data_IF_751719784649
#
_entry.id   IF_751719784649
#
_cell.length_a   1.000
_cell.length_b   1.000
_cell.length_c   1.000
_cell.angle_alpha   90.00
_cell.angle_beta   90.00
_cell.angle_gamma   90.00
#
_symmetry.space_group_name_H-M   'P 1'
#
loop_
_entity.id
_entity.type
_entity.pdbx_description
1 polymer ?
#
# COMPACT_ATOMS: atom_id res chain seq x y z
N UNK A 1 -83.44 -48.08 -5.90
CA UNK A 1 -81.90 -48.50 -6.58
C UNK A 1 -81.20 -46.74 -6.23
N UNK A 2 -80.20 -47.02 -5.15
CA UNK A 2 -79.51 -45.52 -4.84
C UNK A 2 -78.47 -45.76 -5.90
N UNK A 3 -77.97 -44.67 -6.47
CA UNK A 3 -76.42 -44.12 -6.38
C UNK A 3 -76.08 -42.50 -5.89
N UNK A 4 -75.19 -42.31 -5.36
CA UNK A 4 -74.43 -41.26 -4.92
C UNK A 4 -73.67 -40.83 -5.72
N UNK A 5 -73.52 -39.93 -6.44
CA UNK A 5 -72.07 -39.00 -6.85
C UNK A 5 -71.12 -38.69 -5.96
N UNK A 6 -69.40 -39.03 -5.79
CA UNK A 6 -69.07 -38.62 -5.58
C UNK A 6 -68.09 -37.23 -5.82
N UNK A 7 -68.02 -36.22 -4.62
CA UNK A 7 -67.24 -35.26 -5.20
C UNK A 7 -65.65 -35.55 -4.73
N UNK A 8 -64.68 -35.06 -5.27
CA UNK A 8 -63.40 -35.12 -5.11
C UNK A 8 -62.48 -33.95 -4.68
N UNK A 9 -62.49 -33.62 -3.87
CA UNK A 9 -61.85 -32.59 -2.68
C UNK A 9 -59.64 -32.29 -2.90
N UNK A 10 -59.15 -31.76 -3.11
CA UNK A 10 -57.86 -31.26 -3.63
C UNK A 10 -57.31 -30.74 -2.12
N UNK A 11 -56.74 -31.14 -1.21
CA UNK A 11 -55.63 -30.69 -0.43
C UNK A 11 -54.52 -29.86 -1.08
N UNK A 12 -54.45 -28.94 -0.84
CA UNK A 12 -53.29 -28.10 -1.16
C UNK A 12 -52.25 -27.56 0.60
N UNK A 13 -51.56 -28.32 0.79
CA UNK A 13 -50.32 -28.28 1.70
C UNK A 13 -50.14 -26.65 1.71
N UNK A 14 -49.50 -25.56 2.71
CA UNK A 14 -49.57 -24.39 2.64
C UNK A 14 -48.59 -24.49 3.69
N UNK A 15 -47.27 -24.57 3.42
CA UNK A 15 -46.20 -24.49 4.54
C UNK A 15 -45.58 -22.86 4.84
N UNK A 16 -45.92 -22.44 6.13
CA UNK A 16 -45.47 -21.45 6.40
C UNK A 16 -44.16 -21.22 6.23
N UNK A 17 -43.65 -20.33 5.85
CA UNK A 17 -42.35 -19.46 5.71
C UNK A 17 -42.28 -18.55 6.72
N UNK A 18 -41.38 -18.95 8.12
CA UNK A 18 -41.64 -17.63 9.38
C UNK A 18 -40.15 -16.87 8.62
N UNK A 19 -40.80 -15.58 7.85
CA UNK A 19 -39.85 -14.41 7.88
C UNK A 19 -39.52 -13.89 8.83
N UNK A 20 -38.01 -14.03 9.49
CA UNK A 20 -37.29 -13.58 10.74
C UNK A 20 -36.86 -12.02 10.18
N UNK A 21 -38.11 -10.56 10.16
CA UNK A 21 -37.27 -9.57 9.72
C UNK A 21 -36.21 -8.89 10.21
N UNK A 22 -34.94 -8.84 9.76
CA UNK A 22 -33.65 -8.33 10.63
C UNK A 22 -33.93 -6.97 9.88
N UNK A 23 -34.75 -6.35 10.77
CA UNK A 23 -34.55 -4.81 10.94
C UNK A 23 -33.47 -3.81 11.24
N UNK A 24 -32.89 -3.82 10.28
CA UNK A 24 -31.58 -2.73 10.39
C UNK A 24 -31.46 -1.96 11.14
N UNK A 25 -31.90 -1.58 12.53
CA UNK A 25 -31.65 -0.36 13.39
C UNK A 25 -30.36 0.57 12.37
N UNK A 26 -30.58 1.25 11.68
CA UNK A 26 -29.90 2.25 11.18
C UNK A 26 -29.32 3.32 12.93
N UNK A 27 -28.71 3.19 13.82
CA UNK A 27 -28.11 3.63 14.55
C UNK A 27 -27.70 5.17 13.97
N UNK A 28 -28.81 6.38 13.77
CA UNK A 28 -28.29 7.34 13.10
C UNK A 28 -28.08 8.02 14.41
N UNK A 29 -26.60 7.35 15.10
CA UNK A 29 -25.45 8.40 16.27
C UNK A 29 -24.10 7.60 16.34
N UNK A 30 -23.19 8.15 15.62
CA UNK A 30 -21.98 7.85 15.36
C UNK A 30 -21.70 7.96 16.70
N UNK A 31 -21.40 6.70 17.32
CA UNK A 31 -20.60 7.01 18.95
C UNK A 31 -19.35 7.27 18.68
N UNK A 32 -19.32 8.29 19.42
CA UNK A 32 -17.77 8.68 19.73
C UNK A 32 -16.67 7.50 20.02
N UNK A 33 -15.54 7.41 19.28
CA UNK A 33 -14.98 6.77 19.34
C UNK A 33 -13.84 7.00 20.39
N UNK A 34 -13.57 6.56 21.07
CA UNK A 34 -12.44 7.14 22.34
C UNK A 34 -10.84 6.43 21.48
N UNK A 35 -10.72 7.67 21.49
CA UNK A 35 -9.11 8.21 20.27
C UNK A 35 -7.90 7.51 21.64
N UNK A 36 -7.54 7.08 21.43
CA UNK A 36 -5.56 6.13 22.42
C UNK A 36 -4.69 7.11 21.73
N UNK A 37 -4.85 7.97 22.47
CA UNK A 37 -3.58 9.13 21.44
C UNK A 37 -2.18 9.37 22.17
N UNK A 38 -0.80 9.62 21.90
CA UNK A 38 0.30 9.69 22.73
C UNK A 38 0.15 8.56 23.51
N UNK A 39 -0.30 7.43 23.99
CA UNK A 39 -0.13 6.55 24.64
C UNK A 39 1.04 5.32 24.06
N UNK A 40 1.99 5.42 24.86
CA UNK A 40 3.32 4.92 24.28
C UNK A 40 3.49 3.47 25.65
N UNK A 41 2.28 3.31 25.99
CA UNK A 41 2.50 2.01 27.04
C UNK A 41 2.58 0.90 26.02
N UNK A 42 2.89 -0.23 26.83
CA UNK A 42 3.35 -1.64 26.23
C UNK A 42 2.06 -1.97 26.73
N UNK A 43 0.77 -2.88 25.53
CA UNK A 43 0.12 -3.87 25.74
C UNK A 43 -0.40 -4.78 25.42
N UNK A 44 0.11 -5.70 26.05
CA UNK A 44 -0.17 -7.37 25.61
C UNK A 44 -1.45 -7.64 24.48
N UNK A 45 -0.94 -8.40 23.46
CA UNK A 45 -2.17 -8.04 21.93
C UNK A 45 -3.13 -9.31 22.91
N UNK A 46 -4.59 -8.56 23.26
CA UNK A 46 -5.26 -10.03 23.60
C UNK A 46 -5.61 -10.82 22.68
N UNK A 47 -6.05 -11.75 22.80
CA UNK A 47 -6.35 -13.01 22.42
C UNK A 47 -7.42 -12.80 21.67
N UNK A 48 -7.84 -12.89 20.59
CA UNK A 48 -9.17 -12.62 19.90
C UNK A 48 -9.13 -13.63 18.24
N UNK A 49 -10.45 -14.56 18.11
CA UNK A 49 -10.60 -15.20 17.23
C UNK A 49 -10.42 -14.90 15.67
N UNK A 50 -9.79 -15.52 14.69
CA UNK A 50 -9.93 -14.71 13.65
C UNK A 50 -11.30 -14.59 13.19
N UNK A 51 -11.87 -13.21 12.81
CA UNK A 51 -13.29 -13.15 12.09
C UNK A 51 -13.23 -13.98 10.73
N UNK A 52 -14.39 -14.73 10.62
CA UNK A 52 -14.65 -14.79 9.58
C UNK A 52 -14.77 -13.99 8.23
N UNK A 53 -14.49 -14.28 7.23
CA UNK A 53 -14.49 -13.48 5.52
C UNK A 53 -15.77 -12.78 5.98
N UNK A 54 -15.49 -11.14 5.58
CA UNK A 54 -16.75 -10.28 5.73
C UNK A 54 -17.24 -9.50 7.51
N UNK A 55 -16.71 -10.50 8.56
CA UNK A 55 -17.21 -10.06 9.58
C UNK A 55 -15.90 -9.06 10.04
N UNK A 56 -17.12 -7.87 11.27
CA UNK A 56 -16.17 -7.31 11.82
C UNK A 56 -15.91 -7.76 13.62
N UNK A 57 -15.01 -6.85 13.82
CA UNK A 57 -14.49 -7.23 15.17
C UNK A 57 -14.18 -6.03 15.74
N UNK A 58 -14.22 -5.27 17.23
CA UNK A 58 -14.01 -4.06 17.24
C UNK A 58 -12.10 -4.36 18.14
N UNK A 59 -11.16 -3.87 18.08
CA UNK A 59 -9.95 -4.18 18.37
C UNK A 59 -10.02 -3.65 20.01
N UNK A 60 -10.05 -4.73 20.73
CA UNK A 60 -9.89 -4.22 22.66
C UNK A 60 -9.25 -3.54 22.86
N UNK A 61 -8.49 -2.32 22.40
CA UNK A 61 -7.31 -2.25 23.05
C UNK A 61 -6.88 -0.34 22.26
N UNK A 62 -7.85 -0.54 21.14
CA UNK A 62 -7.78 0.09 20.00
C UNK A 62 -9.25 0.73 19.39
N UNK A 63 -10.09 0.57 19.68
CA UNK A 63 -11.65 0.96 19.63
C UNK A 63 -11.74 1.12 18.28
N UNK A 64 -10.86 0.51 17.54
CA UNK A 64 -11.30 0.30 15.96
C UNK A 64 -11.78 -0.56 15.11
N UNK A 65 -13.20 -0.52 14.11
CA UNK A 65 -13.23 -1.64 13.52
C UNK A 65 -12.49 -2.24 12.59
N UNK A 66 -12.30 -3.65 12.65
CA UNK A 66 -11.47 -4.38 11.51
C UNK A 66 -12.34 -5.44 11.28
N UNK A 67 -12.15 -5.52 10.07
CA UNK A 67 -12.92 -6.70 8.79
C UNK A 67 -11.78 -7.32 8.60
N UNK A 68 -12.32 -8.70 8.12
CA UNK A 68 -11.65 -9.45 7.20
C UNK A 68 -11.66 -9.36 5.84
N UNK A 69 -11.23 -8.89 5.13
CA UNK A 69 -12.07 -9.10 3.51
C UNK A 69 -11.89 -10.25 2.41
N UNK A 70 -10.69 -10.87 3.00
CA UNK A 70 -10.08 -11.94 2.22
C UNK A 70 -10.40 -13.42 3.16
N UNK A 71 -10.76 -14.26 1.83
CA UNK A 71 -10.69 -16.03 2.17
C UNK A 71 -9.40 -16.64 1.56
N UNK A 72 -7.96 -16.13 1.38
CA UNK A 72 -7.00 -16.56 0.88
C UNK A 72 -6.83 -17.67 0.51
N UNK A 73 -7.24 -19.14 1.18
CA UNK A 73 -7.06 -20.11 0.77
C UNK A 73 -7.92 -20.65 -0.02
N UNK A 74 -9.47 -19.92 -0.61
CA UNK A 74 -10.15 -20.27 -0.82
C UNK A 74 -10.30 -19.42 -1.81
N UNK A 75 -9.54 -18.04 -2.14
CA UNK A 75 -10.16 -17.00 -2.75
C UNK A 75 -8.93 -16.91 -3.87
N UNK A 76 -7.48 -16.93 -3.35
CA UNK A 76 -6.64 -16.68 -4.35
C UNK A 76 -6.12 -18.20 -5.40
N UNK A 77 -5.20 -18.34 -6.63
CA UNK A 77 -4.79 -19.13 -7.00
C UNK A 77 -3.82 -20.03 -6.05
N UNK A 78 -3.08 -21.24 -6.48
CA UNK A 78 -2.15 -22.31 -5.66
C UNK A 78 -1.39 -22.01 -6.49
N UNK A 79 0.05 -21.47 -5.69
CA UNK A 79 1.38 -21.53 -6.33
C UNK A 79 1.48 -23.04 -7.23
N UNK A 80 1.65 -22.92 -8.45
CA UNK A 80 2.12 -24.25 -8.92
C UNK A 80 2.85 -25.20 -8.42
N UNK A 81 4.16 -24.35 -8.66
CA UNK A 81 5.43 -24.69 -8.30
C UNK A 81 5.89 -24.75 -6.32
N UNK A 82 4.91 -24.73 -5.72
CA UNK A 82 4.84 -25.45 -4.35
C UNK A 82 3.67 -26.23 -3.93
N UNK A 83 2.45 -25.79 -4.68
CA UNK A 83 1.11 -26.41 -4.12
C UNK A 83 0.54 -25.41 -2.82
N UNK A 84 1.54 -24.35 -2.63
CA UNK A 84 1.15 -23.14 -1.34
C UNK A 84 0.04 -22.27 -2.03
N UNK A 85 -0.93 -22.07 -1.03
CA UNK A 85 -2.12 -21.06 -1.25
C UNK A 85 -2.42 -19.93 -0.28
N UNK A 86 -3.25 -19.40 -0.08
CA UNK A 86 -3.38 -18.60 1.20
C UNK A 86 -3.06 -16.98 1.41
N UNK A 87 -2.72 -16.90 0.52
CA UNK A 87 -1.73 -15.23 0.17
C UNK A 87 -2.21 -13.99 -0.42
N UNK A 88 -2.71 -13.76 0.03
CA UNK A 88 -3.57 -11.91 -0.78
C UNK A 88 -3.20 -10.83 0.56
N UNK A 89 -2.53 -9.96 -0.26
CA UNK A 89 -1.77 -9.11 0.53
C UNK A 89 -2.16 -7.24 -0.40
N UNK A 90 -2.40 -6.36 -0.05
CA UNK A 90 -2.12 -5.32 -0.28
C UNK A 90 -1.37 -4.76 -1.42
N UNK A 91 -0.40 -5.02 -1.33
CA UNK A 91 0.72 -4.73 -1.93
C UNK A 91 1.28 -3.30 -1.16
N UNK A 92 2.70 -3.36 -1.37
CA UNK A 92 3.68 -2.05 -1.03
C UNK A 92 2.63 -0.82 -0.18
N UNK A 93 3.21 -0.30 0.99
CA UNK A 93 2.34 0.66 1.84
C UNK A 93 2.29 1.66 0.91
N UNK A 94 3.07 2.49 -0.14
CA UNK A 94 3.50 3.78 -0.58
C UNK A 94 2.27 3.70 -1.62
N UNK A 95 1.53 3.04 -2.65
CA UNK A 95 0.35 3.02 -3.17
C UNK A 95 -0.94 2.53 -2.81
N UNK A 96 -1.99 3.25 -3.45
CA UNK A 96 -3.45 2.99 -3.50
C UNK A 96 -3.47 1.70 -3.83
N UNK A 97 -4.71 0.73 -3.18
CA UNK A 97 -5.19 -0.14 -3.19
C UNK A 97 -6.88 -0.30 -3.56
N UNK A 98 -7.49 0.93 -3.11
CA UNK A 98 -8.52 0.85 -3.74
C UNK A 98 -8.77 1.90 -4.73
N UNK A 99 -9.73 1.93 -5.92
CA UNK A 99 -10.05 2.84 -7.37
C UNK A 99 -10.18 4.17 -6.69
N UNK A 100 -10.53 4.93 -8.20
CA UNK A 100 -10.87 6.39 -7.80
C UNK A 100 -12.13 6.43 -7.19
N UNK A 101 -13.09 5.82 -7.48
CA UNK A 101 -14.59 5.70 -6.35
C UNK A 101 -14.76 5.43 -5.43
N UNK A 102 -13.77 4.06 -5.13
CA UNK A 102 -13.71 3.52 -3.84
C UNK A 102 -14.80 2.13 -3.55
N UNK A 103 -15.16 2.54 -5.42
CA UNK A 103 -15.88 0.46 -5.27
C UNK A 103 -14.81 -0.62 -5.68
N UNK A 104 -13.88 -0.67 -5.51
CA UNK A 104 -12.90 -1.70 -5.98
C UNK A 104 -11.62 -1.46 -5.31
N UNK A 105 -10.82 -3.03 -5.19
CA UNK A 105 -9.87 -3.06 -4.44
C UNK A 105 -8.77 -3.89 -5.33
N UNK A 106 -7.75 -3.71 -5.24
CA UNK A 106 -6.35 -4.49 -6.56
C UNK A 106 -5.68 -5.30 -5.17
N UNK A 107 -5.66 -6.36 -5.42
CA UNK A 107 -5.51 -7.71 -4.25
C UNK A 107 -4.14 -8.29 -4.63
N UNK A 108 -3.22 -8.44 -4.19
CA UNK A 108 -1.75 -9.07 -4.91
C UNK A 108 -2.10 -10.37 -4.10
N UNK A 109 -1.40 -11.56 -5.05
CA UNK A 109 -1.32 -12.94 -4.30
C UNK A 109 0.52 -13.14 -5.07
N UNK A 110 0.89 -13.89 -4.12
CA UNK A 110 2.07 -14.79 -5.34
C UNK A 110 1.83 -15.34 -6.10
N UNK A 111 2.43 -15.03 -6.87
CA UNK A 111 2.39 -15.87 -8.94
C UNK A 111 2.68 -16.96 -8.96
N UNK A 112 2.17 -18.27 -9.33
CA UNK A 112 2.90 -18.95 -9.92
C UNK A 112 1.60 -19.68 -10.73
N UNK A 113 0.42 -19.38 -11.37
CA UNK A 113 -0.63 -19.84 -11.52
C UNK A 113 -1.31 -19.05 -12.51
N UNK A 114 -2.91 -18.72 -12.81
CA UNK A 114 -3.37 -18.07 -13.94
C UNK A 114 -3.07 -16.82 -13.66
N UNK A 115 -2.75 -16.21 -11.89
CA UNK A 115 -3.10 -14.71 -11.79
C UNK A 115 -2.20 -14.42 -10.76
N UNK A 116 -1.99 -13.50 -10.34
CA UNK A 116 -1.48 -12.41 -9.00
C UNK A 116 -2.16 -11.64 -8.39
N UNK A 117 -3.28 -11.12 -9.45
CA UNK A 117 -3.72 -9.87 -9.84
C UNK A 117 -5.53 -10.33 -9.24
N UNK A 118 -5.98 -9.23 -8.57
CA UNK A 118 -7.31 -10.04 -8.44
C UNK A 118 -7.72 -8.55 -7.68
N UNK A 119 -9.32 -8.46 -8.45
CA UNK A 119 -10.16 -7.33 -7.76
C UNK A 119 -11.25 -8.02 -6.97
N UNK A 120 -11.49 -6.95 -5.91
CA UNK A 120 -12.34 -7.44 -4.82
C UNK A 120 -13.41 -6.08 -4.72
N UNK A 121 -14.17 -6.44 -4.41
CA UNK A 121 -15.20 -5.07 -4.48
C UNK A 121 -14.80 -4.47 -2.86
N UNK A 122 -14.78 -3.29 -3.05
CA UNK A 122 -13.94 -2.39 -1.51
C UNK A 122 -15.08 -2.20 -0.50
N UNK A 123 -16.72 -2.39 -0.44
CA UNK A 123 -17.75 -2.43 0.21
C UNK A 123 -18.02 -3.97 0.57
N UNK A 124 -18.61 -4.32 1.65
CA UNK A 124 -19.30 -6.01 1.74
C UNK A 124 -20.18 -5.63 0.79
N UNK A 125 -20.46 -7.31 0.85
CA UNK A 125 -19.86 -8.66 0.97
C UNK A 125 -18.28 -8.80 0.84
N UNK A 126 -17.45 -8.20 0.07
CA UNK A 126 -16.11 -7.92 -0.14
C UNK A 126 -15.78 -9.06 -1.17
N UNK A 127 -16.78 -9.51 -2.25
CA UNK A 127 -16.71 -10.70 -2.87
C UNK A 127 -15.52 -10.16 -3.77
N UNK A 128 -14.96 -11.60 -4.57
CA UNK A 128 -13.48 -11.13 -5.53
C UNK A 128 -14.49 -11.02 -6.64
N UNK A 129 -14.41 -9.84 -7.43
CA UNK A 129 -14.87 -9.74 -8.62
C UNK A 129 -14.27 -10.54 -9.89
N UNK A 130 -12.84 -10.25 -9.50
CA UNK A 130 -12.30 -10.58 -11.07
C UNK A 130 -10.92 -10.92 -10.44
N UNK A 131 -10.40 -12.50 -11.06
CA UNK A 131 -8.70 -12.28 -11.39
C UNK A 131 -8.13 -11.92 -12.86
N UNK A 132 -7.29 -11.03 -12.69
CA UNK A 132 -6.85 -10.36 -13.80
C UNK A 132 -5.60 -11.31 -14.46
N UNK A 133 -5.94 -11.99 -15.45
CA UNK A 133 -4.89 -13.17 -16.20
C UNK A 133 -3.36 -12.95 -16.21
N UNK A 134 -2.23 -13.40 -16.03
CA UNK A 134 -0.89 -13.19 -15.46
C UNK A 134 -0.19 -12.79 -16.96
N UNK A 135 -1.28 -13.23 -18.66
CA UNK A 135 -0.74 -12.49 -19.72
C UNK A 135 -0.96 -11.26 -19.98
N UNK A 136 -2.06 -10.46 -19.23
CA UNK A 136 -2.12 -8.92 -19.00
C UNK A 136 -1.20 -8.18 -18.20
N UNK A 137 -1.02 -8.55 -16.92
CA UNK A 137 -0.68 -7.48 -16.42
C UNK A 137 0.66 -7.90 -15.18
N UNK A 138 1.27 -9.47 -15.83
CA UNK A 138 2.12 -10.53 -15.76
C UNK A 138 2.00 -10.78 -13.79
N UNK A 139 3.60 -11.32 -13.52
CA UNK A 139 3.77 -11.87 -12.03
C UNK A 139 3.77 -10.88 -10.95
N UNK A 140 2.77 -10.55 -10.05
CA UNK A 140 2.59 -9.89 -9.50
C UNK A 140 3.74 -9.52 -8.54
N UNK A 141 4.89 -9.77 -8.66
CA UNK A 141 6.37 -9.15 -8.04
C UNK A 141 7.96 -9.40 -9.14
N UNK A 142 7.94 -8.26 -9.32
CA UNK A 142 7.72 -6.57 -8.85
C UNK A 142 6.83 -6.54 -10.40
N UNK A 143 5.63 -6.01 -9.83
CA UNK A 143 5.01 -5.53 -11.42
C UNK A 143 4.32 -3.82 -11.12
N UNK A 144 3.93 -3.11 -11.46
CA UNK A 144 3.92 -1.88 -10.63
C UNK A 144 2.58 -1.61 -11.58
N UNK A 145 1.12 -2.40 -11.18
CA UNK A 145 0.01 -1.50 -11.74
C UNK A 145 -0.59 -0.64 -10.40
N UNK A 146 -0.98 0.37 -10.80
CA UNK A 146 -1.60 1.77 -10.43
C UNK A 146 -2.78 1.85 -10.51
N UNK A 147 -4.22 2.07 -9.61
CA UNK A 147 -5.23 2.66 -10.27
C UNK A 147 -5.09 4.18 -11.22
N UNK A 148 -5.56 4.35 -12.25
CA UNK A 148 -5.90 5.41 -12.69
C UNK A 148 -6.45 6.72 -11.82
N UNK A 149 -6.17 7.95 -11.31
CA UNK A 149 -6.88 8.48 -10.56
C UNK A 149 -7.83 9.40 -10.44
N UNK A 150 -9.10 9.42 -11.38
CA UNK A 150 -9.96 9.54 -11.64
C UNK A 150 -11.01 8.57 -12.63
N UNK A 151 -10.11 7.77 -13.10
CA UNK A 151 -11.22 6.56 -13.86
C UNK A 151 -11.29 5.12 -12.68
N UNK A 152 -11.95 4.63 -12.42
CA UNK A 152 -12.34 3.36 -11.42
C UNK A 152 -12.19 2.89 -11.53
N UNK A 153 -12.12 2.34 -13.27
CA UNK A 153 -12.10 0.62 -14.09
C UNK A 153 -10.41 0.84 -15.03
N UNK A 154 -9.20 1.96 -14.72
CA UNK A 154 -8.36 1.80 -15.33
C UNK A 154 -7.29 1.12 -14.56
N UNK A 155 -6.53 0.72 -14.56
CA UNK A 155 -5.51 0.18 -14.00
C UNK A 155 -4.01 0.78 -15.22
N UNK A 156 -2.94 1.00 -15.21
CA UNK A 156 -1.74 1.26 -15.71
C UNK A 156 -0.85 0.40 -15.03
N UNK A 157 0.05 -0.19 -15.78
CA UNK A 157 1.13 -0.93 -15.59
C UNK A 157 2.25 -0.97 -16.34
N UNK A 158 3.08 -1.61 -16.00
CA UNK A 158 4.53 -2.02 -16.74
C UNK A 158 4.13 -3.52 -17.32
N UNK A 159 4.89 -3.78 -18.34
CA UNK A 159 4.72 -5.49 -18.33
C UNK A 159 6.03 -5.62 -19.76
N UNK A 160 7.08 -6.09 -19.92
CA UNK A 160 8.21 -6.02 -20.43
C UNK A 160 8.74 -5.16 -20.66
N UNK A 161 8.91 -4.52 -22.03
CA UNK A 161 9.17 -2.76 -22.69
C UNK A 161 8.22 -2.07 -22.64
N UNK A 162 7.04 -2.12 -22.09
CA UNK A 162 6.07 -1.46 -22.51
C UNK A 162 5.09 -0.74 -21.18
N UNK A 163 4.61 0.37 -21.60
CA UNK A 163 3.92 1.14 -20.19
C UNK A 163 2.24 0.52 -20.91
N UNK A 164 1.53 0.21 -19.88
CA UNK A 164 -0.02 -0.39 -20.53
C UNK A 164 -1.06 0.04 -20.21
N UNK A 165 -2.00 -0.03 -20.37
CA UNK A 165 -3.81 0.55 -19.58
C UNK A 165 -4.44 -0.59 -19.98
N UNK A 166 -4.94 -1.08 -18.93
CA UNK A 166 -5.95 -2.41 -18.93
C UNK A 166 -7.19 -1.60 -18.15
N UNK A 167 -8.65 -1.79 -19.04
CA UNK A 167 -9.35 -1.90 -18.33
C UNK A 167 -10.10 -2.95 -17.39
N UNK A 168 -10.57 -3.09 -16.28
CA UNK A 168 -10.91 -4.17 -15.27
C UNK A 168 -11.68 -4.25 -15.71
N UNK A 169 -12.58 -3.86 -16.40
CA UNK A 169 -14.04 -4.61 -16.62
C UNK A 169 -14.60 -5.10 -17.89
N UNK A 170 -13.47 -4.87 -19.17
CA UNK A 170 -13.36 -4.43 -20.59
C UNK A 170 -12.64 -6.04 -21.06
N UNK A 171 -11.65 -5.78 -20.12
CA UNK A 171 -10.98 -6.77 -20.50
C UNK A 171 -9.77 -6.20 -21.60
N UNK A 172 -10.03 -4.50 -21.88
CA UNK A 172 -9.52 -4.20 -23.03
C UNK A 172 -8.19 -3.47 -22.40
N UNK A 173 -7.02 -4.07 -23.34
CA UNK A 173 -5.55 -4.06 -23.18
C UNK A 173 -4.87 -3.48 -23.94
N UNK A 174 -4.35 -1.87 -23.96
CA UNK A 174 -3.82 -1.06 -24.64
C UNK A 174 -2.06 -0.90 -24.29
N UNK A 175 -1.72 -0.89 -25.36
CA UNK A 175 -0.02 -0.40 -25.32
C UNK A 175 -0.12 1.10 -25.32
N UNK A 176 0.47 1.82 -24.24
CA UNK A 176 1.00 3.27 -24.46
C UNK A 176 2.16 3.76 -24.75
N UNK A 177 2.79 3.19 -24.08
CA UNK A 177 4.70 3.48 -25.15
C UNK A 177 5.34 2.43 -24.82
N UNK A 178 6.18 1.97 -25.81
CA UNK A 178 7.05 0.90 -25.73
C UNK A 178 8.42 1.47 -25.97
N UNK A 179 9.03 1.44 -24.40
CA UNK A 179 10.51 1.97 -24.21
C UNK A 179 11.41 1.44 -24.76
N UNK A 180 11.47 0.09 -25.85
CA UNK A 180 12.53 -0.35 -26.13
C UNK A 180 13.02 0.25 -27.93
N UNK A 181 11.94 1.26 -28.34
CA UNK A 181 12.17 1.95 -28.85
C UNK A 181 13.16 3.34 -29.16
N UNK A 182 12.89 3.91 -27.77
CA UNK A 182 14.01 4.67 -27.03
C UNK A 182 15.00 4.37 -26.50
N UNK A 183 15.10 2.82 -25.99
CA UNK A 183 16.73 2.39 -25.55
C UNK A 183 16.33 0.84 -25.94
N UNK A 184 16.62 0.61 -27.36
CA UNK A 184 17.14 -0.14 -27.85
C UNK A 184 18.39 -1.19 -27.53
N UNK A 185 18.41 -2.56 -28.24
CA UNK A 185 19.42 -3.03 -27.59
C UNK A 185 20.63 -2.42 -28.88
N UNK A 186 21.44 -2.41 -28.38
CA UNK A 186 22.76 -1.88 -29.24
C UNK A 186 23.15 -2.91 -30.08
N UNK A 187 23.62 -2.51 -31.71
CA UNK A 187 24.26 -4.00 -32.34
C UNK A 187 25.31 -4.63 -32.25
N UNK A 188 25.19 -5.85 -32.02
CA UNK A 188 26.75 -6.49 -31.94
C UNK A 188 27.35 -6.60 -30.52
N UNK A 189 26.31 -5.83 -29.35
CA UNK A 189 26.52 -6.07 -28.30
C UNK A 189 25.40 -6.80 -27.54
N UNK A 190 25.21 -7.71 -26.42
CA UNK A 190 24.36 -8.39 -26.07
C UNK A 190 24.07 -7.71 -24.84
N UNK A 191 23.74 -5.45 -25.63
CA UNK A 191 22.59 -4.90 -24.35
C UNK A 191 21.42 -5.78 -24.38
N UNK A 192 21.43 -6.54 -22.96
CA UNK A 192 20.43 -7.29 -22.69
C UNK A 192 19.24 -6.42 -22.56
N UNK A 193 17.99 -6.98 -22.45
CA UNK A 193 16.67 -6.63 -22.54
C UNK A 193 16.58 -5.80 -21.22
N UNK A 194 16.16 -4.14 -21.75
CA UNK A 194 16.54 -3.22 -21.02
C UNK A 194 14.85 -3.03 -21.04
N UNK A 195 14.45 -2.50 -19.39
CA UNK A 195 13.12 -2.34 -19.78
C UNK A 195 12.63 -1.29 -18.08
N UNK A 196 11.51 -0.22 -18.17
CA UNK A 196 11.39 0.23 -17.71
C UNK A 196 10.91 -0.17 -16.64
N UNK A 197 11.44 -0.04 -15.49
CA UNK A 197 10.58 -0.18 -13.67
C UNK A 197 10.81 0.97 -12.71
N UNK A 198 9.24 1.20 -11.83
CA UNK A 198 9.58 1.41 -10.74
C UNK A 198 10.25 0.52 -9.16
N UNK A 199 10.34 -0.19 -10.04
CA UNK A 199 11.11 -1.16 -8.47
C UNK A 199 9.75 -1.42 -7.72
N UNK A 200 8.83 -1.80 -7.87
CA UNK A 200 7.50 -1.93 -6.98
C UNK A 200 7.09 -0.94 -6.23
N UNK A 201 8.33 -0.03 -5.69
CA UNK A 201 7.88 0.85 -4.46
C UNK A 201 7.22 2.50 -5.25
N UNK A 202 7.49 2.64 -6.35
CA UNK A 202 7.06 3.78 -6.60
C UNK A 202 5.89 4.14 -7.55
N UNK A 203 5.21 5.18 -7.50
CA UNK A 203 3.94 5.79 -8.57
C UNK A 203 4.01 6.79 -9.31
N UNK A 204 3.11 7.24 -10.00
CA UNK A 204 3.09 8.05 -10.46
C UNK A 204 2.72 9.62 -9.29
N UNK A 205 2.55 10.59 -10.33
CA UNK A 205 2.10 12.10 -9.84
C UNK A 205 0.42 11.67 -9.46
N UNK A 206 -0.24 12.45 -8.33
CA UNK A 206 -1.65 12.03 -7.71
C UNK A 206 -2.54 12.10 -8.84
N UNK A 207 -2.18 12.96 -9.93
CA UNK A 207 -2.90 12.94 -11.08
C UNK A 207 -3.30 11.85 -12.06
N UNK A 208 -1.96 10.74 -11.72
CA UNK A 208 -1.73 9.66 -13.40
C UNK A 208 -1.15 10.13 -14.51
N UNK A 209 -0.54 11.41 -14.31
CA UNK A 209 -0.04 12.07 -15.86
C UNK A 209 1.21 11.87 -15.55
N UNK A 210 2.15 12.07 -14.81
CA UNK A 210 3.94 11.60 -14.74
C UNK A 210 4.07 10.84 -14.11
N UNK A 211 5.23 10.08 -14.70
CA UNK A 211 5.41 8.61 -14.30
C UNK A 211 7.06 8.80 -14.56
N UNK A 212 8.27 8.27 -13.44
CA UNK A 212 9.44 7.77 -13.48
C UNK A 212 9.89 6.52 -13.47
N UNK A 213 10.71 6.70 -13.97
CA UNK A 213 11.04 5.00 -14.57
C UNK A 213 12.90 4.94 -14.20
N UNK A 214 13.30 3.74 -13.38
CA UNK A 214 14.58 3.26 -13.91
C UNK A 214 14.61 2.12 -15.32
N UNK A 215 15.52 2.41 -16.10
CA UNK A 215 15.18 1.41 -17.59
C UNK A 215 16.86 0.98 -16.93
N UNK A 216 16.34 -0.48 -17.09
CA UNK A 216 17.48 -1.38 -16.11
C UNK A 216 17.65 -2.67 -17.49
N UNK A 217 18.92 -2.51 -17.44
CA UNK A 217 18.87 -3.88 -18.22
C UNK A 217 19.95 -5.18 -17.60
N UNK A 218 19.99 -6.39 -18.33
CA UNK A 218 19.92 -7.63 -17.62
C UNK A 218 21.12 -8.12 -17.90
N UNK A 219 22.89 -7.62 -17.80
CA UNK A 219 23.72 -8.32 -18.36
C UNK A 219 24.27 -9.71 -17.96
N UNK A 220 24.46 -10.90 -17.80
CA UNK A 220 25.04 -11.77 -17.10
C UNK A 220 26.75 -11.61 -17.40
N UNK A 221 26.81 -11.38 -17.61
CA UNK A 221 28.63 -10.87 -17.66
C UNK A 221 28.76 -9.87 -16.99
N UNK A 222 27.87 -9.04 -16.27
CA UNK A 222 28.20 -8.11 -15.82
C UNK A 222 28.19 -8.54 -13.98
N UNK A 223 28.93 -7.40 -12.92
CA UNK A 223 28.12 -7.52 -11.94
C UNK A 223 28.23 -5.99 -11.12
N UNK A 224 26.66 -5.71 -10.90
CA UNK A 224 25.66 -6.20 -10.91
C UNK A 224 25.48 -6.99 -11.69
N UNK A 225 24.64 -8.04 -12.51
CA UNK A 225 24.07 -8.15 -13.29
C UNK A 225 23.14 -7.14 -13.86
N UNK A 226 21.95 -6.71 -13.08
CA UNK A 226 21.21 -6.17 -13.67
C UNK A 226 21.72 -4.32 -12.81
N UNK A 227 21.52 -3.24 -14.13
CA UNK A 227 22.09 -1.96 -13.81
C UNK A 227 21.39 -1.54 -14.63
N UNK A 228 21.11 -0.21 -13.84
CA UNK A 228 20.37 0.89 -14.77
C UNK A 228 21.38 1.89 -15.67
N UNK A 229 21.05 2.15 -16.76
CA UNK A 229 21.01 2.64 -17.56
C UNK A 229 21.13 4.14 -17.95
N UNK A 230 19.74 4.25 -17.77
CA UNK A 230 18.87 5.86 -17.49
C UNK A 230 17.64 6.16 -15.82
N UNK A 231 17.12 6.98 -15.87
CA UNK A 231 16.40 7.38 -14.87
C UNK A 231 15.20 8.32 -15.98
N UNK A 232 14.05 8.03 -15.87
CA UNK A 232 13.47 9.01 -17.20
C UNK A 232 12.11 9.58 -16.36
N UNK A 233 11.32 10.57 -16.94
CA UNK A 233 9.94 10.86 -16.60
C UNK A 233 9.63 11.06 -17.95
N UNK A 234 8.28 10.12 -17.94
CA UNK A 234 6.87 10.10 -18.56
C UNK A 234 6.18 10.43 -18.64
N UNK A 235 5.64 11.77 -19.41
CA UNK A 235 4.18 12.28 -19.11
C UNK A 235 3.33 11.91 -20.23
N UNK A 236 2.72 11.13 -19.44
CA UNK A 236 1.56 9.65 -20.47
C UNK A 236 0.26 10.80 -21.22
N UNK A 237 0.52 11.99 -20.65
CA UNK A 237 -0.61 12.81 -21.51
C UNK A 237 -0.46 14.36 -22.24
N UNK A 238 1.39 13.96 -22.93
CA UNK A 238 2.01 15.19 -23.30
C UNK A 238 1.00 15.35 -24.68
N UNK A 239 1.12 14.38 -25.55
CA UNK A 239 0.23 15.20 -26.71
C UNK A 239 -0.94 15.70 -26.66
N UNK A 240 -1.76 14.32 -25.99
CA UNK A 240 -3.58 14.45 -25.20
C UNK A 240 -3.05 12.96 -24.61
N UNK A 241 -4.48 12.99 -23.76
CA UNK A 241 -4.92 11.88 -23.11
C UNK A 241 -4.82 10.25 -23.58
N UNK A 242 -3.58 9.77 -22.99
CA UNK A 242 -2.75 8.26 -23.28
C UNK A 242 -1.85 8.09 -24.20
N UNK A 243 -1.85 9.49 -24.57
CA UNK A 243 -0.67 9.84 -26.09
C UNK A 243 0.48 10.40 -25.43
N UNK A 244 1.71 9.44 -24.34
CA UNK A 244 2.51 10.35 -23.81
C UNK A 244 3.95 9.91 -24.72
N UNK A 245 4.86 10.91 -23.47
CA UNK A 245 6.27 10.96 -24.10
C UNK A 245 7.58 11.20 -23.30
N UNK A 246 8.71 10.45 -23.34
CA UNK A 246 10.00 10.98 -22.13
C UNK A 246 9.85 12.20 -22.83
N UNK A 247 9.72 13.12 -21.23
CA UNK A 247 10.23 14.51 -21.30
C UNK A 247 11.41 14.84 -20.64
N UNK A 248 12.14 14.10 -19.93
CA UNK A 248 13.52 14.32 -19.24
C UNK A 248 14.28 13.08 -18.89
N UNK A 249 15.57 13.03 -18.91
CA UNK A 249 16.10 11.69 -18.67
C UNK A 249 17.46 12.08 -18.05
N UNK A 250 18.13 11.16 -17.67
CA UNK A 250 19.26 10.93 -16.55
C UNK A 250 20.40 10.08 -16.98
N UNK A 251 21.47 9.77 -16.77
CA UNK A 251 22.20 8.91 -17.51
C UNK A 251 23.54 8.83 -16.17
N UNK A 252 24.22 7.51 -16.17
CA UNK A 252 25.31 7.65 -15.74
C UNK A 252 26.62 8.41 -15.72
N UNK A 253 26.74 9.36 -17.07
CA UNK A 253 27.72 10.07 -17.07
C UNK A 253 27.49 11.41 -16.25
N UNK A 254 26.48 11.78 -16.24
CA UNK A 254 26.07 13.11 -15.41
C UNK A 254 26.38 13.00 -14.09
N UNK A 255 26.72 14.17 -13.37
CA UNK A 255 27.63 14.20 -12.33
C UNK A 255 26.68 14.13 -10.93
N UNK A 256 25.36 14.20 -10.84
CA UNK A 256 24.17 14.31 -9.89
C UNK A 256 23.72 12.84 -10.10
N UNK A 257 23.86 11.96 -11.01
CA UNK A 257 23.88 10.31 -11.18
C UNK A 257 23.66 10.12 -10.15
N UNK A 258 23.19 9.39 -9.44
CA UNK A 258 23.09 8.08 -8.58
C UNK A 258 22.26 6.88 -8.77
N UNK A 259 22.57 5.38 -8.75
CA UNK A 259 21.86 4.66 -8.42
C UNK A 259 20.78 4.63 -7.46
N UNK A 260 19.95 3.49 -8.06
CA UNK A 260 18.56 3.78 -7.06
C UNK A 260 17.55 2.42 -7.06
N UNK A 261 17.57 1.81 -5.57
CA UNK A 261 15.98 0.59 -5.68
C UNK A 261 15.07 1.28 -5.74
N UNK A 262 14.71 1.72 -6.35
CA UNK A 262 13.40 2.55 -6.78
C UNK A 262 13.05 4.08 -7.39
N UNK A 263 12.46 4.16 -8.35
CA UNK A 263 12.28 5.84 -8.38
C UNK A 263 10.54 5.86 -8.74
N UNK A 264 10.18 7.06 -7.79
CA UNK A 264 8.81 7.46 -7.80
C UNK A 264 8.17 8.59 -8.74
N UNK A 265 7.17 9.33 -9.09
CA UNK A 265 7.13 10.90 -9.20
C UNK A 265 6.81 11.57 -7.59
N UNK A 266 6.73 12.21 -7.02
CA UNK A 266 6.38 13.46 -6.20
C UNK A 266 4.58 13.51 -6.35
N UNK A 267 3.95 13.90 -5.27
CA UNK A 267 2.57 13.88 -5.33
C UNK A 267 1.99 15.07 -7.17
N UNK A 268 3.33 16.40 -6.67
CA UNK A 268 2.48 17.25 -7.57
C UNK A 268 3.42 17.07 -8.91
N UNK A 269 3.80 15.80 -8.87
CA UNK A 269 4.66 16.03 -9.97
C UNK A 269 6.07 16.55 -10.63
N UNK A 270 6.45 17.56 -9.73
CA UNK A 270 7.63 18.61 -9.62
C UNK A 270 8.74 17.75 -9.61
N UNK A 271 8.88 16.91 -8.94
CA UNK A 271 10.22 16.00 -8.38
C UNK A 271 9.81 14.48 -8.46
N UNK A 272 10.93 14.08 -8.77
CA UNK A 272 11.27 12.88 -8.85
C UNK A 272 12.22 12.11 -7.82
N UNK A 273 11.47 11.48 -6.98
CA UNK A 273 11.98 10.50 -5.79
C UNK A 273 12.67 9.29 -5.79
N UNK A 274 13.80 9.22 -5.52
CA UNK A 274 14.57 8.18 -5.62
C UNK A 274 14.90 7.21 -4.33
N UNK A 275 14.96 5.90 -4.11
CA UNK A 275 15.45 5.29 -3.27
C UNK A 275 17.10 5.31 -2.67
N UNK A 276 17.47 4.38 -1.78
CA UNK A 276 18.42 4.40 -1.22
C UNK A 276 18.55 5.27 0.03
N UNK A 277 19.18 6.31 -0.13
CA UNK A 277 19.38 7.16 1.13
C UNK A 277 18.26 8.21 0.61
N UNK A 278 16.79 8.32 -0.08
CA UNK A 278 16.35 9.05 -0.48
C UNK A 278 16.68 10.25 -1.19
N UNK A 279 16.22 10.58 -2.53
CA UNK A 279 17.12 11.75 -2.93
C UNK A 279 15.28 12.03 -3.99
N UNK A 280 15.84 13.70 -3.98
CA UNK A 280 14.87 14.47 -4.73
C UNK A 280 15.39 15.25 -5.69
N UNK A 281 14.90 14.86 -6.90
CA UNK A 281 15.47 15.27 -8.18
C UNK A 281 14.32 16.15 -8.30
N UNK A 282 14.37 17.13 -9.08
CA UNK A 282 13.34 17.99 -9.84
C UNK A 282 13.13 17.44 -11.37
N UNK A 283 12.27 17.75 -11.67
CA UNK A 283 11.59 16.72 -12.96
C UNK A 283 12.69 16.91 -14.01
N UNK A 284 13.43 17.87 -14.32
CA UNK A 284 14.06 18.06 -15.46
C UNK A 284 15.50 17.07 -15.20
N UNK A 285 15.85 16.97 -13.73
CA UNK A 285 17.18 16.03 -13.30
C UNK A 285 18.04 17.19 -13.58
N UNK A 286 17.81 18.51 -13.15
CA UNK A 286 18.74 19.33 -13.11
C UNK A 286 19.84 19.74 -11.51
N UNK A 287 19.13 19.47 -10.80
CA UNK A 287 19.19 19.68 -9.67
C UNK A 287 18.85 17.75 -8.51
N UNK A 288 19.85 18.20 -7.32
CA UNK A 288 19.43 16.57 -6.62
C UNK A 288 19.49 17.63 -5.28
N UNK A 289 18.85 16.79 -4.37
CA UNK A 289 18.99 16.85 -3.12
C UNK A 289 18.81 15.31 -2.32
N UNK A 290 20.08 14.78 -1.48
CA UNK A 290 19.54 13.66 -0.43
C UNK A 290 19.18 14.17 0.78
N UNK A 291 18.26 13.41 1.15
CA UNK A 291 17.28 13.80 2.15
C UNK A 291 17.60 13.57 3.55
N UNK A 292 18.64 12.37 3.68
CA UNK A 292 19.08 12.04 4.53
C UNK A 292 18.23 10.86 5.52
N UNK A 293 17.46 10.24 4.72
CA UNK A 293 16.60 9.33 5.42
C UNK A 293 16.71 8.13 5.01
N UNK A 294 16.51 6.81 5.70
CA UNK A 294 16.92 5.51 5.51
C UNK A 294 15.64 4.75 5.40
N UNK A 295 16.08 3.84 4.99
CA UNK A 295 14.71 2.55 5.59
C UNK A 295 13.60 2.90 4.65
N UNK A 296 12.60 2.15 4.62
CA UNK A 296 10.97 2.10 4.64
C UNK A 296 10.77 3.81 5.36
N UNK A 297 10.13 4.62 3.63
CA UNK A 297 9.43 5.83 3.74
C UNK A 297 8.53 5.88 2.66
N UNK A 298 7.77 7.19 2.74
CA UNK A 298 6.65 7.61 1.95
C UNK A 298 6.65 8.69 1.57
N UNK A 299 6.27 9.38 0.32
CA UNK A 299 6.31 10.59 0.17
C UNK A 299 4.24 11.52 0.10
N UNK A 300 4.76 12.40 0.77
CA UNK A 300 3.33 13.19 0.88
C UNK A 300 3.11 14.52 1.23
N UNK A 301 2.13 14.79 1.82
CA UNK A 301 1.66 16.02 2.02
C UNK A 301 1.87 15.93 3.73
N UNK A 302 2.71 17.30 4.33
CA UNK A 302 2.80 17.21 5.95
C UNK A 302 0.94 18.33 6.19
N UNK A 303 0.57 18.58 7.34
CA UNK A 303 -0.05 19.51 7.84
C UNK A 303 -0.52 21.01 7.05
N UNK A 304 0.83 21.48 6.74
CA UNK A 304 0.81 22.98 5.80
C UNK A 304 0.30 22.26 4.63
N UNK A 305 0.22 21.42 4.08
CA UNK A 305 0.35 21.15 2.23
C UNK A 305 1.44 21.10 1.63
N UNK A 306 2.52 20.98 2.17
CA UNK A 306 4.11 20.96 1.60
C UNK A 306 4.02 19.44 1.44
N UNK A 307 4.89 18.92 0.14
CA UNK A 307 5.63 18.01 -0.01
C UNK A 307 6.63 17.95 0.94
N UNK A 308 6.31 16.60 1.47
CA UNK A 308 7.24 15.83 2.41
C UNK A 308 7.74 14.11 2.23
N UNK A 309 8.72 13.85 2.45
CA UNK A 309 8.92 12.23 2.26
C UNK A 309 8.89 12.18 4.38
N UNK A 310 8.38 10.81 4.54
CA UNK A 310 8.33 10.74 6.11
C UNK A 310 8.84 9.35 5.61
N UNK A 311 10.07 9.24 7.14
CA UNK A 311 10.81 7.82 6.82
C UNK A 311 11.06 8.08 8.64
N UNK A 312 11.93 6.57 8.48
CA UNK A 312 12.04 6.44 10.20
C UNK A 312 13.92 6.15 10.44
N UNK A 313 13.93 7.03 11.33
CA UNK A 313 15.74 7.35 11.32
C UNK A 313 16.45 6.82 13.34
N UNK A 314 17.43 6.71 13.27
CA UNK A 314 18.06 6.50 14.84
C UNK A 314 18.79 7.74 15.25
N UNK A 315 18.17 7.99 16.27
CA UNK A 315 18.62 9.73 16.69
C UNK A 315 19.88 9.16 17.80
N UNK A 316 21.04 9.84 17.82
CA UNK A 316 22.05 10.09 18.55
C UNK A 316 22.54 11.14 18.69
N UNK A 317 22.13 11.67 20.62
CA UNK A 317 21.89 13.28 20.80
C UNK A 317 23.52 12.92 21.09
N UNK A 318 24.12 14.29 20.66
CA UNK A 318 25.08 14.65 21.00
C UNK A 318 26.99 13.52 19.97
N UNK A 319 26.20 12.27 19.87
CA UNK A 319 27.08 11.48 18.90
C UNK A 319 27.17 10.31 19.68
N UNK A 320 26.86 10.50 21.01
CA UNK A 320 27.09 9.63 21.75
C UNK A 320 25.56 8.29 22.17
N UNK A 321 24.86 9.27 22.51
CA UNK A 321 23.59 9.23 23.33
C UNK A 321 22.59 8.41 22.40
N UNK A 322 22.08 6.94 22.03
CA UNK A 322 20.76 6.72 21.61
C UNK A 322 20.14 6.61 22.40
N UNK A 323 19.07 7.95 21.29
CA UNK A 323 17.61 7.79 21.79
C UNK A 323 16.26 6.80 20.91
N UNK A 324 17.18 5.93 20.34
CA UNK A 324 15.94 5.09 19.18
C UNK A 324 15.77 5.37 18.16
N UNK A 325 14.78 4.74 17.64
CA UNK A 325 13.75 5.04 16.38
C UNK A 325 13.17 6.04 16.77
N UNK A 326 13.23 7.08 15.52
CA UNK A 326 12.14 8.20 15.66
C UNK A 326 11.74 8.54 13.83
N UNK A 327 10.28 8.69 13.86
CA UNK A 327 9.45 9.43 12.83
C UNK A 327 10.10 10.07 12.55
N UNK A 328 10.46 10.62 11.53
CA UNK A 328 10.98 12.24 10.94
C UNK A 328 10.33 12.47 9.51
N UNK A 329 10.08 13.59 8.90
CA UNK A 329 9.77 14.42 7.91
C UNK A 329 10.91 15.53 7.32
N UNK A 330 11.04 15.23 6.22
CA UNK A 330 11.89 16.13 5.54
C UNK A 330 11.71 16.85 4.41
N UNK A 331 11.14 18.05 4.56
CA UNK A 331 10.84 18.92 3.28
C UNK A 331 11.33 18.96 2.30
N UNK A 332 10.88 18.56 1.00
CA UNK A 332 11.66 18.01 0.08
C UNK A 332 12.26 19.01 -1.05
N UNK A 333 11.78 20.25 -0.87
CA UNK A 333 12.21 21.35 -1.23
C UNK A 333 13.34 22.27 -0.87
N UNK A 334 13.60 22.53 0.84
CA UNK A 334 14.15 22.81 1.73
C UNK A 334 15.69 22.25 2.02
N UNK A 335 14.96 20.54 2.21
CA UNK A 335 15.46 19.78 2.56
C UNK A 335 15.57 19.95 4.40
N UNK A 336 14.71 20.90 4.69
CA UNK A 336 14.77 20.90 6.32
C UNK A 336 13.73 19.54 7.19
N UNK A 337 14.52 19.51 8.05
CA UNK A 337 14.11 17.96 8.43
C UNK A 337 13.30 18.34 9.95
N UNK A 338 12.35 17.51 10.41
CA UNK A 338 11.57 17.70 11.58
C UNK A 338 11.67 16.27 12.18
N UNK A 339 11.63 16.26 13.75
CA UNK A 339 11.43 14.97 14.22
C UNK A 339 9.67 14.85 14.83
N UNK A 340 9.60 13.80 14.87
CA UNK A 340 7.95 13.99 14.78
C UNK A 340 7.75 13.17 16.09
N UNK A 341 7.83 11.66 16.09
CA UNK A 341 7.51 10.91 17.10
C UNK A 341 8.43 10.16 17.77
N UNK A 342 8.43 9.10 18.88
CA UNK A 342 9.30 7.42 19.04
C UNK A 342 8.14 6.52 17.55
N UNK A 343 9.51 5.80 17.23
CA UNK A 343 8.67 4.78 16.85
C UNK A 343 8.27 4.02 17.30
N UNK A 344 8.78 3.57 18.59
CA UNK A 344 8.15 2.03 19.35
C UNK A 344 8.49 0.93 19.07
N UNK A 345 9.33 0.59 17.39
CA UNK A 345 9.84 -0.23 17.41
C UNK A 345 10.99 0.15 16.28
N UNK A 346 11.87 -1.36 15.83
CA UNK A 346 12.77 -1.00 15.04
C UNK A 346 12.69 -1.67 13.47
N UNK A 347 11.40 -2.40 13.15
CA UNK A 347 10.93 -3.00 11.58
C UNK A 347 9.64 -2.30 11.44
N UNK A 348 9.15 -1.69 10.33
CA UNK A 348 8.07 -0.74 9.88
C UNK A 348 7.75 -0.42 8.76
N UNK A 349 6.52 -0.11 8.05
CA UNK A 349 6.54 0.17 6.70
C UNK A 349 5.47 1.67 6.98
N UNK A 350 5.54 2.80 6.29
CA UNK A 350 5.60 3.57 6.60
C UNK A 350 4.07 3.87 4.86
N UNK A 351 3.03 4.64 5.19
CA UNK A 351 1.91 5.18 4.21
C UNK A 351 1.58 6.54 4.62
N UNK A 352 1.91 7.38 3.84
CA UNK A 352 1.07 9.01 3.53
C UNK A 352 0.16 9.27 2.49
N UNK A 353 -0.79 8.49 2.41
CA UNK A 353 -1.57 8.24 0.91
C UNK A 353 -2.60 9.39 1.38
N UNK A 354 -3.22 9.59 2.44
CA UNK A 354 -4.46 10.03 2.85
C UNK A 354 -4.38 11.61 2.10
N UNK A 355 -4.64 11.46 0.86
CA UNK A 355 -4.30 12.81 -0.05
C UNK A 355 -5.38 14.24 0.13
N UNK A 356 -6.62 13.37 0.66
CA UNK A 356 -8.47 14.11 0.98
C UNK A 356 -8.09 14.51 2.52
N UNK A 357 -7.08 13.98 3.28
CA UNK A 357 -7.04 14.13 4.55
C UNK A 357 -5.34 14.36 4.67
N UNK A 358 -5.03 15.17 4.40
CA UNK A 358 -3.21 15.29 4.57
C UNK A 358 -3.16 15.94 5.95
N UNK A 359 -1.40 15.47 6.13
CA UNK A 359 -0.65 15.66 7.33
C UNK A 359 -0.72 14.74 8.12
N UNK A 360 -0.89 13.56 8.17
CA UNK A 360 -1.36 12.55 8.91
C UNK A 360 -0.37 11.41 8.15
N UNK A 361 0.51 10.61 8.73
CA UNK A 361 1.13 9.12 8.28
C UNK A 361 0.68 7.91 8.78
N UNK A 362 0.13 6.66 8.18
CA UNK A 362 -0.04 5.53 8.55
C UNK A 362 1.90 4.78 8.91
N UNK A 363 1.63 4.34 10.45
CA UNK A 363 2.90 3.62 10.36
C UNK A 363 2.37 1.57 10.89
N UNK A 364 2.60 0.84 9.78
CA UNK A 364 2.56 -0.48 10.97
C UNK A 364 4.28 -1.21 10.78
N UNK A 365 4.18 -1.84 12.10
CA UNK A 365 5.16 -2.12 12.54
C UNK A 365 5.05 -3.68 12.89
N UNK A 366 5.97 -4.56 13.09
CA UNK A 366 6.37 -5.88 13.38
C UNK A 366 6.74 -6.30 14.64
N UNK A 367 7.51 -7.55 15.00
CA UNK A 367 8.27 -7.44 16.38
C UNK A 367 9.59 -8.04 15.46
N UNK A 368 10.56 -7.65 15.99
CA UNK A 368 11.41 -7.71 15.39
C UNK A 368 12.09 -9.68 15.73
N UNK A 369 12.45 -10.42 14.79
CA UNK A 369 13.14 -11.71 14.78
C UNK A 369 13.93 -11.95 15.84
N UNK A 370 13.89 -11.27 17.27
CA UNK A 370 15.36 -11.35 18.28
C UNK A 370 14.42 -12.03 19.83
N UNK A 371 14.56 -12.92 19.92
CA UNK A 371 13.71 -13.55 21.29
C UNK A 371 14.44 -12.95 22.71
N UNK A 372 15.62 -12.59 22.13
CA UNK A 372 16.09 -11.37 23.05
C UNK A 372 15.55 -9.88 23.46
N UNK A 373 15.30 -9.09 22.54
CA UNK A 373 14.75 -7.92 22.34
C UNK A 373 13.85 -7.82 23.40
N UNK A 374 13.74 -6.61 24.39
CA UNK A 374 12.67 -6.61 25.12
C UNK A 374 11.40 -5.67 24.41
N UNK A 375 10.15 -6.04 24.36
CA UNK A 375 9.18 -5.52 23.71
C UNK A 375 9.01 -4.48 24.02
N UNK A 376 8.08 -3.93 22.97
CA UNK A 376 8.37 -2.47 22.86
C UNK A 376 6.89 -1.70 22.56
N UNK A 377 6.45 -0.55 22.76
CA UNK A 377 5.06 -0.26 22.95
C UNK A 377 4.50 -0.33 21.34
N UNK A 378 4.71 -0.16 20.87
CA UNK A 378 4.99 -0.36 19.13
C UNK A 378 4.83 -1.87 18.37
N UNK A 379 5.02 -2.87 18.99
CA UNK A 379 5.17 -4.17 18.61
C UNK A 379 4.34 -4.49 17.80
N UNK A 380 4.19 -4.94 16.56
CA UNK A 380 2.68 -5.51 16.02
C UNK A 380 1.50 -4.67 15.92
N UNK A 381 1.97 -3.34 15.46
CA UNK A 381 0.76 -2.04 15.88
C UNK A 381 0.79 -1.34 14.52
N UNK A 382 -0.43 -0.68 14.29
CA UNK A 382 -0.91 0.20 13.38
C UNK A 382 -1.29 1.38 14.16
N UNK A 383 -0.31 2.61 14.08
CA UNK A 383 -0.59 4.08 14.46
C UNK A 383 -0.72 5.43 13.54
N UNK A 384 -1.02 5.87 13.78
CA UNK A 384 -1.34 7.18 12.81
C UNK A 384 -0.10 8.44 13.46
N UNK A 385 0.65 8.98 13.11
CA UNK A 385 1.30 10.50 13.06
C UNK A 385 1.16 11.43 12.41
N UNK A 386 0.90 12.64 13.21
CA UNK A 386 0.71 13.83 12.41
C UNK A 386 2.00 14.39 12.07
N UNK A 387 1.75 14.72 10.81
CA UNK A 387 2.95 15.72 10.08
C UNK A 387 2.93 17.35 9.79
N UNK A 388 3.03 16.93 11.54
CA UNK A 388 3.03 18.80 11.65
C UNK A 388 4.41 18.89 11.99
N UNK A 389 5.08 20.60 11.28
CA UNK A 389 6.21 21.24 12.01
C UNK A 389 6.94 20.88 13.74
N UNK A 390 8.03 20.31 13.73
CA UNK A 390 8.03 20.44 15.17
C UNK A 390 9.46 20.69 15.19
N UNK A 391 10.40 20.79 16.59
CA UNK A 391 11.69 20.67 16.57
C UNK A 391 12.12 20.06 15.90
N UNK A 392 13.91 20.39 15.60
CA UNK A 392 14.44 20.20 14.95
C UNK A 392 15.45 18.70 15.77
N UNK A 393 14.59 18.96 17.15
CA UNK A 393 15.83 17.65 18.16
C UNK A 393 14.39 16.74 18.76
N UNK A 394 14.46 15.59 18.52
CA UNK A 394 13.59 14.74 19.66
C UNK A 394 13.57 14.88 20.36
N UNK A 395 12.01 14.81 21.41
CA UNK A 395 11.37 15.29 22.52
C UNK A 395 10.15 14.30 22.92
N UNK A 396 10.48 13.38 24.09
CA UNK A 396 9.26 12.54 24.36
C UNK A 396 8.47 13.02 24.81
N UNK A 397 8.43 14.21 25.33
CA UNK A 397 7.25 15.54 26.29
C UNK A 397 6.50 16.24 24.53
N UNK A 398 7.17 16.67 23.47
CA UNK A 398 6.40 17.59 23.14
C UNK A 398 6.83 16.87 21.81
N UNK A 399 5.94 15.92 21.47
CA UNK A 399 6.15 14.94 20.10
C UNK A 399 5.07 15.56 19.36
N UNK A 400 4.50 15.11 17.77
CA UNK A 400 3.51 15.16 17.06
C UNK A 400 2.53 13.81 17.82
N UNK A 401 1.35 14.27 17.30
CA UNK A 401 0.35 13.23 17.77
C UNK A 401 0.61 12.27 17.14
N UNK A 402 0.53 11.16 18.35
CA UNK A 402 0.37 9.92 17.60
C UNK A 402 -0.84 9.21 18.56
N UNK A 403 -1.92 8.51 17.50
CA UNK A 403 -3.26 8.11 17.13
C UNK A 403 -2.57 6.48 16.77
N UNK A 404 -2.99 5.48 18.37
CA UNK A 404 -2.80 4.32 18.31
C UNK A 404 -4.23 3.97 17.45
N UNK A 405 -4.01 2.83 16.43
CA UNK A 405 -5.44 2.36 15.80
C UNK A 405 -5.95 0.85 15.69
N UNK A 406 -5.18 0.35 15.54
CA UNK A 406 -4.49 -1.43 15.76
C UNK A 406 -3.96 -2.54 15.67
N UNK A 407 -3.90 -3.93 16.58
CA UNK A 407 -2.87 -4.22 16.55
C UNK A 407 -3.08 -5.01 15.00
N UNK A 408 -1.52 -5.49 14.53
CA UNK A 408 -1.74 -5.96 13.05
C UNK A 408 -1.92 -7.77 13.26
N UNK A 409 -1.55 -8.31 14.39
CA UNK A 409 -1.52 -9.85 14.47
C UNK A 409 -0.67 -10.56 13.65
N UNK A 410 0.20 -10.38 13.35
CA UNK A 410 0.63 -10.47 12.46
C UNK A 410 2.39 -11.32 13.07
N UNK A 411 2.88 -12.46 13.18
CA UNK A 411 4.25 -13.14 13.44
C UNK A 411 4.25 -13.25 12.77
N UNK A 412 5.83 -12.44 12.77
CA UNK A 412 6.64 -12.21 11.58
C UNK A 412 8.06 -13.16 11.22
N UNK A 413 8.10 -13.90 10.35
CA UNK A 413 9.30 -14.99 10.49
C UNK A 413 9.82 -14.33 8.98
N UNK A 414 9.71 -13.56 8.32
CA UNK A 414 10.10 -13.15 7.02
C UNK A 414 9.16 -11.98 6.43
N UNK A 415 9.69 -11.48 5.49
CA UNK A 415 9.22 -9.89 4.98
C UNK A 415 7.77 -10.29 4.18
N UNK A 416 7.74 -11.45 4.26
CA UNK A 416 6.27 -11.84 3.24
C UNK A 416 5.45 -12.04 4.81
N UNK A 417 5.63 -11.69 5.92
CA UNK A 417 4.88 -12.08 7.08
C UNK A 417 4.34 -10.42 7.43
N UNK A 418 4.99 -9.02 6.67
CA UNK A 418 5.07 -7.64 7.04
C UNK A 418 3.85 -7.16 7.37
N UNK A 419 2.91 -6.08 7.65
CA UNK A 419 1.85 -5.96 7.40
C UNK A 419 1.47 -5.48 6.42
N UNK A 420 2.47 -4.42 5.88
CA UNK A 420 1.98 -3.70 4.64
C UNK A 420 1.09 -2.36 4.63
N UNK A 421 0.37 -2.06 6.06
CA UNK A 421 -0.51 -1.34 6.46
C UNK A 421 -0.42 -0.30 5.28
N UNK A 422 -2.06 0.67 5.25
CA UNK A 422 -1.40 1.73 4.08
C UNK A 422 -3.09 1.93 3.98
N UNK A 423 -2.94 3.49 4.17
CA UNK A 423 -4.18 4.64 3.97
C UNK A 423 -4.96 4.56 2.85
N UNK A 424 -6.18 5.02 2.53
CA UNK A 424 -6.53 4.80 0.52
C UNK A 424 -6.68 6.54 0.79
N UNK A 425 -6.72 7.13 -0.29
CA UNK A 425 -6.51 8.62 -0.50
C UNK A 425 -7.39 9.68 -0.15
N UNK A 426 -9.12 8.69 0.88
CA UNK A 426 -9.54 9.21 1.22
C UNK A 426 -9.74 9.83 2.51
N UNK A 427 -8.84 9.01 2.59
CA UNK A 427 -8.92 9.12 4.33
C UNK A 427 -9.70 8.44 5.20
N UNK A 428 -10.41 7.32 4.61
CA UNK A 428 -11.52 6.99 5.44
C UNK A 428 -11.16 5.51 6.06
N UNK A 429 -9.94 4.61 5.08
CA UNK A 429 -9.97 3.00 5.26
C UNK A 429 -8.59 3.19 5.96
N UNK A 430 -7.79 2.15 6.61
CA UNK A 430 -6.70 1.68 6.42
C UNK A 430 -6.85 0.11 6.14
N UNK A 431 -6.16 -0.37 5.33
CA UNK A 431 -5.95 -1.58 4.65
C UNK A 431 -4.23 -2.36 5.13
N UNK A 432 -4.37 -3.70 5.76
CA UNK A 432 -3.41 -4.16 5.70
C UNK A 432 -3.56 -5.75 6.35
N UNK A 433 -2.38 -6.28 5.72
CA UNK A 433 -2.34 -7.71 5.89
C UNK A 433 -2.03 -8.51 7.27
N UNK A 434 -1.98 -9.62 7.64
CA UNK A 434 -1.88 -10.38 8.63
C UNK A 434 -2.25 -11.74 8.82
N UNK A 435 -1.36 -12.77 8.78
CA UNK A 435 -1.15 -14.06 9.09
C UNK A 435 -1.97 -14.54 10.64
N UNK A 436 -2.53 -13.80 11.21
CA UNK A 436 -2.86 -13.76 12.35
C UNK A 436 -2.55 -15.12 13.50
N UNK A 437 -1.45 -14.75 13.76
CA UNK A 437 -0.25 -15.76 14.29
C UNK A 437 0.49 -16.76 13.85
N UNK A 438 0.19 -17.19 12.66
CA UNK A 438 0.68 -18.16 11.71
C UNK A 438 1.19 -17.69 10.63
N UNK A 439 2.93 -18.18 10.76
CA UNK A 439 3.41 -17.29 10.10
C UNK A 439 3.49 -18.07 8.20
N UNK A 440 3.38 -17.66 6.91
CA UNK A 440 3.72 -18.30 6.06
C UNK A 440 3.78 -19.15 5.19
N UNK A 441 5.33 -18.85 5.66
CA UNK A 441 6.42 -20.16 5.50
C UNK A 441 6.41 -20.74 6.48
N UNK A 442 5.60 -21.03 7.39
CA UNK A 442 5.35 -21.86 8.50
C UNK A 442 4.02 -22.90 8.61
N UNK A 443 3.27 -22.32 7.40
CA UNK A 443 2.02 -23.67 6.69
C UNK A 443 0.88 -22.42 7.39
N UNK A 444 0.57 -21.42 7.51
CA UNK A 444 -0.46 -20.39 7.71
C UNK A 444 -0.59 -19.49 6.49
N UNK A 445 -1.90 -18.80 6.80
CA UNK A 445 -1.96 -17.69 5.28
C UNK A 445 -1.49 -16.37 5.72
N UNK A 446 -2.17 -15.56 4.62
CA UNK A 446 -2.13 -14.27 4.87
C UNK A 446 -3.34 -13.56 4.34
N UNK A 447 -3.89 -13.33 5.09
CA UNK A 447 -5.52 -12.28 4.66
C UNK A 447 -5.43 -11.03 4.58
N UNK A 448 -6.38 -10.15 3.88
CA UNK A 448 -6.28 -9.07 3.73
C UNK A 448 -7.61 -8.33 5.09
N UNK A 449 -6.86 -7.25 5.58
CA UNK A 449 -7.94 -6.66 6.45
C UNK A 449 -8.09 -5.00 6.45
N UNK A 450 -9.32 -4.36 6.27
CA UNK A 450 -9.62 -2.89 6.52
C UNK A 450 -9.70 -2.78 8.14
N UNK A 451 -9.71 -1.25 8.44
CA UNK A 451 -9.76 -0.85 9.23
C UNK A 451 -10.70 0.26 9.04
N UNK A 452 -12.21 0.64 9.41
CA UNK A 452 -12.87 1.79 9.29
C UNK A 452 -12.58 2.47 10.00
N UNK A 453 -12.31 3.82 9.72
CA UNK A 453 -11.79 5.47 10.70
C UNK A 453 -13.01 5.60 10.47
N UNK A 454 -12.94 6.58 11.79
CA UNK A 454 -14.29 6.90 12.00
C UNK A 454 -14.71 8.77 11.47
N UNK A 455 -15.70 8.77 10.62
CA UNK A 455 -15.81 9.78 9.83
C UNK A 455 -15.45 11.22 9.72
N UNK A 456 -15.30 11.68 11.95
CA UNK A 456 -14.90 12.52 12.61
C UNK A 456 -13.38 12.71 12.41
N UNK A 457 -12.43 11.68 12.35
CA UNK A 457 -11.18 11.38 12.77
C UNK A 457 -9.99 13.08 12.44
N UNK A 458 -10.23 13.44 11.36
CA UNK A 458 -9.39 13.88 11.00
C UNK A 458 -9.97 15.23 11.60
N UNK A 459 -11.38 15.55 11.92
CA UNK A 459 -11.63 16.96 12.56
C UNK A 459 -11.58 16.81 14.22
N UNK A 460 -11.46 15.55 14.97
CA UNK A 460 -11.39 15.40 16.07
C UNK A 460 -9.64 15.24 16.18
N UNK A 461 -9.01 14.98 15.39
CA UNK A 461 -7.37 15.07 16.21
C UNK A 461 -6.72 15.81 15.63
N UNK A 462 -7.14 16.68 14.96
CA UNK A 462 -6.50 18.11 14.51
C UNK A 462 -6.72 19.13 15.28
N UNK A 463 -7.66 18.93 15.90
CA UNK A 463 -7.70 19.80 17.00
C UNK A 463 -6.69 19.41 18.80
N UNK A 464 -5.85 18.36 18.10
CA UNK A 464 -4.43 17.36 19.11
C UNK A 464 -3.18 18.35 18.53
#
# INVERSE_FOLDING_TARGET
MIKKLAVLSVYTVISTVIMTSHQAIAATGTAKINYVVNDTNFYPIPSVPQPAKGQSYVDPLFNTQITRITDSITEVPRIASTGKSGYAQPGYPKHDIENADGTKLLVQSYASGSSAWHIYNATPPYNKIKEIPIKYVGWGSPIDARWDAKDPNVLYYQWKKTMWKYNVVTDENIALHDFGKDFPAVAGTNYPSCSQTMQEEGKPSDDSRYWAFNIRCYDPSKNPTWFDVAKVVYDKDFYEKDKGKIISSITPDNPIWQDAGFVSMSPSGKYVWTGDVHRIYDRNFTTRRDLGCANHADITYDSGGKEVVVCGQRYYKGGYTDLGTWLKMVDIETGESNWLAPMGSGGYHISGLSRQKPGWAVVSTYTPNFPSAPTKWADQSIYMVRLKRMANTPDNLNHAPVWRVANTRSERKSYSDDPFAKINKRGTKIFFGSNWGTPYSSGGKYDLYQINLPDSWYVDLNAY
#
